data_IF_105919276156
#
_entry.id   IF_105919276156
#
_cell.length_a   1.000
_cell.length_b   1.000
_cell.length_c   1.000
_cell.angle_alpha   90.00
_cell.angle_beta   90.00
_cell.angle_gamma   90.00
#
_symmetry.space_group_name_H-M   'P 1'
#
loop_
_entity.id
_entity.type
_entity.pdbx_description
1 polymer ?
#
# COMPACT_ATOMS: atom_id res chain seq x y z
N UNK A 1 -7.12 -20.77 -2.45
CA UNK A 1 -6.00 -19.45 -2.28
C UNK A 1 -5.77 -19.02 -3.41
N UNK A 2 -5.18 -19.58 -4.38
CA UNK A 2 -4.57 -18.65 -5.61
C UNK A 2 -5.50 -19.04 -6.78
N UNK A 3 -7.06 -18.92 -6.35
CA UNK A 3 -8.11 -18.45 -7.20
C UNK A 3 -8.86 -17.03 -6.34
N UNK A 4 -8.69 -16.74 -5.38
CA UNK A 4 -9.27 -15.62 -4.40
C UNK A 4 -8.35 -14.41 -4.53
N UNK A 5 -6.30 -15.21 -4.86
CA UNK A 5 -5.34 -13.98 -5.17
C UNK A 5 -5.77 -13.19 -6.61
N UNK A 6 -6.34 -14.21 -7.76
CA UNK A 6 -6.10 -14.21 -9.18
C UNK A 6 -7.22 -13.23 -9.26
N UNK A 7 -8.39 -13.52 -8.72
CA UNK A 7 -9.81 -12.91 -8.97
C UNK A 7 -9.37 -11.09 -7.77
N UNK A 8 -8.52 -11.39 -6.75
CA UNK A 8 -8.56 -9.73 -6.45
C UNK A 8 -7.37 -9.12 -7.48
N UNK A 9 -6.67 -9.32 -8.01
CA UNK A 9 -5.73 -8.97 -8.73
C UNK A 9 -6.59 -8.24 -10.45
N UNK A 10 -7.38 -9.22 -10.65
CA UNK A 10 -8.56 -8.69 -11.57
C UNK A 10 -9.27 -7.46 -11.18
N UNK A 11 -10.31 -7.81 -9.77
CA UNK A 11 -11.06 -6.74 -9.47
C UNK A 11 -9.89 -5.18 -9.21
N UNK A 12 -8.77 -5.64 -9.15
CA UNK A 12 -8.01 -4.31 -8.67
C UNK A 12 -7.66 -3.54 -9.79
N UNK A 13 -7.27 -4.36 -10.80
CA UNK A 13 -7.18 -3.81 -12.59
C UNK A 13 -8.38 -3.54 -13.10
N UNK A 14 -9.44 -4.15 -13.06
CA UNK A 14 -11.06 -3.62 -13.89
C UNK A 14 -10.73 -1.84 -12.99
N UNK A 15 -10.98 -2.02 -11.54
CA UNK A 15 -11.54 -0.73 -10.88
C UNK A 15 -9.97 0.50 -11.30
N UNK A 16 -8.92 -0.40 -11.66
CA UNK A 16 -8.02 0.89 -11.98
C UNK A 16 -7.93 1.24 -13.75
N UNK A 17 -8.49 0.43 -14.18
CA UNK A 17 -8.98 0.79 -15.99
C UNK A 17 -10.35 1.88 -15.82
N UNK A 18 -11.46 1.51 -15.11
CA UNK A 18 -12.46 2.07 -14.52
C UNK A 18 -12.22 3.96 -14.00
N UNK A 19 -13.58 4.65 -13.63
CA UNK A 19 -13.64 5.80 -13.36
C UNK A 19 -13.52 5.89 -11.74
N UNK A 20 -13.04 4.79 -11.00
CA UNK A 20 -12.67 4.56 -9.72
C UNK A 20 -11.18 4.56 -9.54
N UNK A 21 -10.22 5.40 -10.43
CA UNK A 21 -8.82 5.44 -10.46
C UNK A 21 -8.58 7.28 -10.12
N UNK A 22 -7.79 7.62 -9.58
CA UNK A 22 -6.95 9.02 -9.75
C UNK A 22 -6.04 8.65 -10.61
N UNK A 23 -6.03 9.73 -11.28
CA UNK A 23 -5.09 10.24 -12.81
C UNK A 23 -3.78 11.34 -12.09
N UNK A 24 -2.69 10.47 -11.65
CA UNK A 24 -1.41 10.74 -11.20
C UNK A 24 -0.55 10.95 -12.45
N UNK A 25 -0.38 12.40 -12.53
CA UNK A 25 0.63 12.95 -13.93
C UNK A 25 0.63 11.59 -15.38
N UNK A 26 -0.61 11.48 -15.86
CA UNK A 26 -1.29 10.58 -16.27
C UNK A 26 -1.07 9.14 -16.50
N UNK A 27 -0.84 8.53 -14.93
CA UNK A 27 -0.70 7.10 -14.63
C UNK A 27 -2.03 6.94 -13.50
N UNK A 28 -3.21 6.20 -14.43
CA UNK A 28 -4.45 5.77 -13.27
C UNK A 28 -3.61 4.83 -12.05
N UNK A 29 -4.22 5.47 -10.84
CA UNK A 29 -3.98 4.73 -9.70
C UNK A 29 -5.14 4.12 -8.59
N UNK A 30 -5.31 2.97 -8.36
CA UNK A 30 -6.25 2.56 -7.35
C UNK A 30 -6.00 3.57 -5.74
N UNK A 31 -6.41 3.78 -5.28
CA UNK A 31 -5.96 4.40 -3.86
C UNK A 31 -5.97 3.04 -3.11
N UNK A 32 -5.35 3.20 -2.15
CA UNK A 32 -5.02 2.20 -0.72
C UNK A 32 -6.36 1.55 -0.39
N UNK A 33 -7.26 2.49 -0.03
CA UNK A 33 -8.46 2.15 0.72
C UNK A 33 -9.27 1.06 0.07
N UNK A 34 -9.17 1.56 -1.68
CA UNK A 34 -9.94 0.26 -2.43
C UNK A 34 -9.18 -0.72 -2.35
N UNK A 35 -8.24 -1.07 -2.08
CA UNK A 35 -7.30 -2.40 -2.33
C UNK A 35 -7.68 -3.11 -1.14
N UNK A 36 -7.76 -2.14 0.20
CA UNK A 36 -7.96 -2.38 1.35
C UNK A 36 -9.05 -3.24 1.40
N UNK A 37 -10.24 -2.58 0.82
CA UNK A 37 -11.51 -2.96 0.76
C UNK A 37 -11.57 -4.20 -0.22
N UNK A 38 -10.96 -4.35 -1.48
CA UNK A 38 -10.55 -5.62 -1.93
C UNK A 38 -10.27 -6.88 -1.35
N UNK A 39 -9.13 -6.20 -0.37
CA UNK A 39 -8.45 -7.58 -0.03
C UNK A 39 -9.32 -8.30 1.20
N UNK A 40 -9.61 -7.18 2.03
CA UNK A 40 -11.00 -8.14 3.27
C UNK A 40 -12.43 -8.52 2.45
N UNK A 41 -12.66 -7.86 1.18
CA UNK A 41 -13.67 -8.93 0.27
C UNK A 41 -13.18 -9.96 0.12
N UNK A 42 -12.17 -10.09 -0.46
CA UNK A 42 -11.45 -11.84 -0.76
C UNK A 42 -10.99 -12.96 0.11
N UNK A 43 -10.75 -12.12 1.29
CA UNK A 43 -10.07 -12.92 2.14
C UNK A 43 -10.34 -12.87 3.85
N UNK A 44 -11.03 -11.90 3.40
CA UNK A 44 -11.92 -11.71 5.02
C UNK A 44 -11.41 -11.85 5.87
N UNK A 45 -11.20 -12.20 7.40
CA UNK A 45 -10.33 -12.52 8.46
C UNK A 45 -9.42 -13.67 9.04
N UNK A 46 -9.26 -14.03 7.64
CA UNK A 46 -8.12 -15.51 7.06
C UNK A 46 -6.83 -15.33 7.22
N UNK A 47 -6.73 -13.83 6.84
CA UNK A 47 -5.52 -13.39 6.62
C UNK A 47 -5.47 -11.81 7.60
N UNK A 48 -4.07 -11.81 8.72
CA UNK A 48 -3.91 -10.84 9.65
C UNK A 48 -3.44 -9.48 8.53
N UNK A 49 -3.17 -8.32 9.17
CA UNK A 49 -3.29 -6.90 8.56
C UNK A 49 -2.58 -6.42 10.15
N UNK A 50 -1.47 -6.20 10.10
CA UNK A 50 -0.60 -5.76 11.04
C UNK A 50 0.75 -4.33 10.62
N UNK A 51 0.47 -3.05 10.90
CA UNK A 51 1.03 -1.99 10.87
C UNK A 51 2.66 -2.13 12.29
N UNK A 52 3.49 -1.35 12.00
CA UNK A 52 4.70 -1.23 12.76
C UNK A 52 5.41 -0.53 12.85
N UNK A 53 5.41 0.91 13.54
CA UNK A 53 6.22 2.09 13.45
C UNK A 53 7.93 1.47 13.98
N UNK A 54 8.57 1.70 13.39
CA UNK A 54 10.17 1.11 13.30
C UNK A 54 11.13 2.34 13.76
N UNK A 55 10.44 3.24 13.31
CA UNK A 55 11.15 4.57 13.46
C UNK A 55 9.98 5.52 14.06
N UNK A 56 10.31 6.42 15.15
CA UNK A 56 9.57 7.66 15.35
C UNK A 56 10.39 8.90 15.98
N UNK A 57 10.40 9.64 15.03
CA UNK A 57 11.34 10.39 16.04
C UNK A 57 10.89 12.25 15.31
N UNK A 58 11.59 13.40 15.47
CA UNK A 58 11.12 14.71 15.44
C UNK A 58 11.33 14.58 13.50
N UNK A 59 12.22 13.95 12.92
CA UNK A 59 12.61 14.51 12.10
C UNK A 59 11.94 13.44 10.80
N UNK A 60 11.73 12.15 11.51
CA UNK A 60 11.07 10.94 10.39
C UNK A 60 10.18 10.29 10.94
N UNK A 61 9.63 9.30 10.47
CA UNK A 61 8.70 8.35 10.93
C UNK A 61 9.28 7.03 9.87
N UNK A 62 9.46 5.91 9.76
CA UNK A 62 9.35 4.40 9.72
C UNK A 62 8.21 3.67 9.66
N UNK A 63 7.25 3.38 8.67
CA UNK A 63 6.47 1.87 9.40
C UNK A 63 6.80 0.91 8.19
N UNK A 64 6.30 -0.44 9.24
CA UNK A 64 6.21 -1.48 8.43
C UNK A 64 4.35 -2.15 8.38
N UNK A 65 4.31 -1.85 6.96
CA UNK A 65 2.70 -3.23 7.33
C UNK A 65 2.99 -4.36 6.49
N UNK A 66 2.62 -5.43 7.11
CA UNK A 66 2.66 -6.80 6.85
C UNK A 66 0.96 -7.28 6.84
N UNK A 67 1.41 -8.38 5.90
CA UNK A 67 -0.22 -9.42 5.79
C UNK A 67 0.57 -10.84 5.76
N UNK A 68 -0.03 -11.57 6.85
CA UNK A 68 0.13 -13.10 7.26
C UNK A 68 -0.95 -13.88 6.97
N UNK A 69 -0.91 -14.73 6.71
CA UNK A 69 -1.88 -16.07 6.98
C UNK A 69 -1.90 -17.07 8.46
N UNK A 70 -2.94 -17.44 8.80
CA UNK A 70 -3.36 -18.35 9.50
C UNK A 70 -2.41 -18.85 10.47
N UNK A 71 -1.19 -19.70 9.77
CA UNK A 71 -0.41 -20.11 9.91
C UNK A 71 0.74 -19.53 10.61
N UNK A 72 1.06 -17.78 10.25
CA UNK A 72 2.11 -17.22 10.63
C UNK A 72 3.03 -17.05 9.15
N UNK A 73 3.05 -17.40 8.42
CA UNK A 73 3.68 -17.16 7.21
C UNK A 73 3.09 -15.48 6.82
N UNK A 74 4.04 -14.94 6.62
CA UNK A 74 4.25 -13.59 5.28
C UNK A 74 4.06 -13.84 4.17
N UNK A 75 3.13 -12.83 3.94
CA UNK A 75 2.36 -13.57 2.50
C UNK A 75 2.66 -11.94 1.79
N UNK A 76 3.02 -11.09 2.26
CA UNK A 76 3.15 -9.62 2.05
C UNK A 76 3.82 -8.56 3.06
N UNK A 77 4.56 -7.87 2.60
CA UNK A 77 5.20 -6.54 3.24
C UNK A 77 5.19 -5.25 2.45
N UNK A 78 5.57 -4.06 3.20
CA UNK A 78 5.81 -2.69 2.56
C UNK A 78 6.52 -1.70 4.05
N UNK A 79 7.15 -1.26 3.51
CA UNK A 79 7.74 -0.39 4.67
C UNK A 79 7.78 1.24 3.70
N UNK A 80 7.30 1.96 4.19
CA UNK A 80 7.35 3.63 4.25
C UNK A 80 8.17 4.37 5.08
N UNK A 81 8.87 5.45 4.53
CA UNK A 81 9.88 6.61 5.23
C UNK A 81 9.42 7.58 5.01
N UNK A 82 8.50 8.70 5.83
CA UNK A 82 8.31 9.82 5.51
C UNK A 82 8.93 10.83 6.75
N UNK A 83 9.53 11.76 6.10
CA UNK A 83 10.12 13.00 6.59
C UNK A 83 9.15 13.82 7.37
N UNK A 84 9.37 14.03 8.30
CA UNK A 84 7.87 15.09 9.00
C UNK A 84 8.45 16.62 8.32
N UNK A 85 7.61 17.81 8.55
CA UNK A 85 7.26 19.15 8.28
C UNK A 85 8.02 19.01 6.82
N UNK A 86 7.64 18.32 5.84
CA UNK A 86 7.86 18.69 4.84
C UNK A 86 6.56 18.07 4.01
N UNK A 87 6.23 19.12 3.21
CA UNK A 87 4.93 18.69 1.96
C UNK A 87 3.68 18.29 2.74
N UNK A 88 3.36 16.90 2.50
CA UNK A 88 1.74 16.80 2.63
C UNK A 88 2.08 16.36 4.57
N UNK A 89 3.50 15.69 4.85
CA UNK A 89 3.62 15.18 6.02
C UNK A 89 3.63 16.38 7.23
N UNK A 90 3.16 17.56 7.08
CA UNK A 90 3.69 18.67 8.11
C UNK A 90 2.11 18.26 9.07
N UNK A 91 1.58 17.82 8.93
CA UNK A 91 0.26 17.84 9.37
C UNK A 91 -0.44 16.43 10.01
N UNK A 92 0.26 15.29 8.97
CA UNK A 92 -0.14 13.59 9.42
C UNK A 92 1.14 13.20 8.84
N UNK A 93 2.04 12.99 9.55
CA UNK A 93 2.97 12.28 8.80
C UNK A 93 2.79 10.82 9.42
N UNK A 94 2.03 10.39 10.55
CA UNK A 94 1.73 9.14 10.74
C UNK A 94 0.81 8.78 9.78
N UNK A 95 -0.40 8.61 10.22
CA UNK A 95 -1.35 8.26 8.77
C UNK A 95 -1.01 8.08 7.47
N UNK A 96 0.20 9.28 6.81
CA UNK A 96 0.91 9.31 5.54
C UNK A 96 1.63 8.18 5.70
N UNK A 97 2.48 8.03 6.23
CA UNK A 97 3.38 6.84 6.57
C UNK A 97 2.49 5.45 6.50
N UNK A 98 1.29 5.05 7.13
CA UNK A 98 0.84 3.99 7.42
C UNK A 98 -0.11 3.51 6.03
N UNK A 99 -0.36 4.38 5.19
CA UNK A 99 -0.87 4.10 4.05
C UNK A 99 0.20 4.10 3.02
N UNK A 100 1.05 4.74 2.91
CA UNK A 100 2.70 4.35 2.04
C UNK A 100 2.77 2.97 2.11
N UNK A 101 3.05 2.66 3.66
CA UNK A 101 2.82 0.97 3.99
C UNK A 101 1.98 -0.05 3.48
N UNK A 102 1.33 0.19 3.30
CA UNK A 102 -0.32 0.08 3.17
C UNK A 102 -0.07 -0.22 1.71
N UNK A 103 0.56 0.76 1.35
CA UNK A 103 0.30 0.88 -0.44
C UNK A 103 0.96 0.17 -1.11
N UNK A 104 2.50 -0.23 -0.83
CA UNK A 104 3.53 -0.79 -1.12
C UNK A 104 3.29 -2.19 -0.39
N UNK A 105 2.99 -2.78 0.49
CA UNK A 105 2.26 -3.74 1.21
C UNK A 105 1.45 -4.52 0.02
N UNK A 106 0.68 -3.46 -0.34
CA UNK A 106 -0.91 -4.39 -0.86
C UNK A 106 -0.01 -4.31 -2.25
N UNK A 107 0.86 -3.61 -3.09
CA UNK A 107 1.39 -3.69 -4.33
C UNK A 107 2.38 -5.05 -4.11
N UNK A 108 3.45 -5.36 -3.09
CA UNK A 108 3.71 -7.00 -2.88
C UNK A 108 2.98 -7.75 -2.85
N UNK A 109 1.56 -7.63 -2.71
CA UNK A 109 0.63 -8.96 -2.93
C UNK A 109 0.05 -8.90 -4.44
N UNK A 110 0.43 -7.77 -5.26
CA UNK A 110 -0.02 -7.88 -6.41
C UNK A 110 -1.42 -7.14 -7.04
N UNK A 111 -1.85 -6.56 -5.79
CA UNK A 111 -2.88 -5.39 -6.16
C UNK A 111 -2.78 -4.21 -6.64
N UNK A 112 -1.61 -4.33 -7.30
CA UNK A 112 -1.18 -2.65 -8.22
C UNK A 112 -0.16 -3.02 -9.04
N UNK A 113 0.08 -1.58 -9.89
CA UNK A 113 1.48 -2.10 -11.27
C UNK A 113 2.73 -2.58 -10.55
N UNK A 114 3.30 -2.83 -11.45
CA UNK A 114 4.60 -3.56 -10.87
C UNK A 114 5.52 -2.32 -10.39
N UNK A 115 5.21 -1.09 -9.85
CA UNK A 115 6.12 -0.05 -9.32
C UNK A 115 6.29 -0.15 -7.56
N UNK A 116 6.92 0.04 -7.24
CA UNK A 116 7.29 0.01 -5.65
C UNK A 116 7.50 1.55 -5.03
N UNK A 117 8.09 2.16 -6.02
CA UNK A 117 8.64 3.45 -5.53
C UNK A 117 7.46 4.31 -6.24
N UNK A 118 7.24 5.44 -5.47
CA UNK A 118 6.17 6.26 -5.89
C UNK A 118 6.73 6.90 -7.45
N UNK A 119 5.95 7.52 -7.89
CA UNK A 119 6.58 8.31 -9.32
C UNK A 119 7.35 9.82 -8.84
N UNK A 120 7.06 10.02 -7.69
CA UNK A 120 7.84 11.32 -7.06
C UNK A 120 8.97 10.71 -6.65
N UNK A 121 9.01 9.55 -6.13
CA UNK A 121 10.36 9.25 -5.25
C UNK A 121 11.51 8.88 -6.42
N UNK A 122 11.16 8.33 -7.57
CA UNK A 122 11.72 8.08 -9.21
C UNK A 122 12.07 9.33 -9.66
N UNK A 123 11.64 10.01 -9.66
CA UNK A 123 11.61 11.48 -10.57
C UNK A 123 13.15 12.35 -9.60
N UNK A 124 12.83 12.11 -7.95
CA UNK A 124 13.96 12.68 -7.30
C UNK A 124 15.37 12.11 -7.13
N UNK A 125 15.24 10.80 -7.88
CA UNK A 125 16.41 9.45 -8.07
C UNK A 125 17.14 10.01 -9.22
N UNK A 126 16.53 10.50 -10.48
CA UNK A 126 17.22 10.25 -11.93
C UNK A 126 17.44 12.29 -12.10
#
# INVERSE_FOLDING_TARGET
>A
MQENILKAIEQAEQLTKGTASINLKGKKYLMVKDRINIFRKMFGFDYGMTTEILVNTPERIVMKATITNKDGFVIANGHAEEVRNSGVNIASAIENGESSAWGRCLANLGLHGTEIASADELNAAL
#
